data_IF_725805307307
#
_entry.id   IF_725805307307
#
_cell.length_a   1.000
_cell.length_b   1.000
_cell.length_c   1.000
_cell.angle_alpha   90.00
_cell.angle_beta   90.00
_cell.angle_gamma   90.00
#
_symmetry.space_group_name_H-M   'P 1'
#
loop_
_entity.id
_entity.type
_entity.pdbx_description
1 polymer ?
#
# COMPACT_ATOMS: atom_id res chain seq x y z
N UNK A 1 -44.03 40.69 21.97
CA UNK A 1 -42.57 40.71 22.20
C UNK A 1 -42.28 41.25 20.91
N UNK A 2 -41.96 42.02 20.52
CA UNK A 2 -41.37 42.38 18.91
C UNK A 2 -39.73 42.54 18.78
N UNK A 3 -39.37 41.24 18.26
CA UNK A 3 -38.46 40.94 17.89
C UNK A 3 -37.99 42.01 16.95
N UNK A 4 -36.67 42.75 17.55
CA UNK A 4 -36.21 43.85 16.58
C UNK A 4 -35.72 43.19 15.33
N UNK A 5 -35.41 43.54 13.70
CA UNK A 5 -34.79 43.30 12.65
C UNK A 5 -33.27 43.03 13.00
N UNK A 6 -32.82 44.23 13.94
CA UNK A 6 -31.06 43.55 14.46
C UNK A 6 -30.68 42.50 15.11
N UNK A 7 -31.76 42.10 15.76
CA UNK A 7 -32.05 40.65 16.53
C UNK A 7 -31.77 39.41 15.89
N UNK A 8 -32.45 39.46 14.69
CA UNK A 8 -32.12 38.56 13.93
C UNK A 8 -31.16 38.39 12.89
N UNK A 9 -30.67 39.54 12.75
CA UNK A 9 -29.30 39.44 11.98
C UNK A 9 -28.51 39.36 12.55
N UNK A 10 -28.27 39.63 14.10
CA UNK A 10 -27.14 38.90 14.85
C UNK A 10 -27.69 38.02 14.93
N UNK A 11 -28.53 36.69 15.46
CA UNK A 11 -28.51 35.12 15.15
C UNK A 11 -28.53 34.42 13.57
N UNK A 12 -28.82 35.48 12.85
CA UNK A 12 -27.52 34.75 11.35
C UNK A 12 -26.58 34.69 11.42
N UNK A 13 -25.91 36.05 11.74
CA UNK A 13 -24.26 36.25 11.87
C UNK A 13 -23.53 35.12 12.63
N UNK A 14 -23.71 34.64 13.81
CA UNK A 14 -24.04 33.86 14.64
C UNK A 14 -24.09 32.64 14.12
N UNK A 15 -25.45 31.83 13.57
CA UNK A 15 -25.63 30.73 12.87
C UNK A 15 -24.41 30.51 11.68
N UNK A 16 -24.30 31.45 11.20
CA UNK A 16 -23.10 31.22 10.00
C UNK A 16 -22.03 31.24 10.17
N UNK A 17 -21.21 31.74 11.47
CA UNK A 17 -19.98 31.60 12.28
C UNK A 17 -19.69 30.25 12.94
N UNK A 18 -20.79 29.66 13.42
CA UNK A 18 -20.74 27.87 13.51
C UNK A 18 -20.31 27.28 12.32
N UNK A 19 -20.30 27.38 11.21
CA UNK A 19 -20.62 27.23 9.52
C UNK A 19 -19.24 27.76 8.96
N UNK A 20 -18.10 28.36 9.73
CA UNK A 20 -16.62 28.41 9.41
C UNK A 20 -16.39 26.97 9.08
N UNK A 21 -15.90 26.43 7.85
CA UNK A 21 -15.34 25.47 7.62
C UNK A 21 -14.04 25.44 8.39
N UNK A 22 -14.03 24.62 9.35
CA UNK A 22 -12.88 24.41 10.61
C UNK A 22 -11.74 24.15 9.41
N UNK A 23 -10.62 24.92 9.77
CA UNK A 23 -9.34 24.55 8.90
C UNK A 23 -8.86 23.31 8.74
N UNK A 24 -9.32 22.87 7.47
CA UNK A 24 -8.90 21.62 6.86
C UNK A 24 -7.47 21.13 8.02
N UNK A 25 -7.80 20.31 8.89
CA UNK A 25 -6.48 20.01 8.92
C UNK A 25 -5.45 19.45 8.05
N UNK A 26 -4.34 19.63 7.13
CA UNK A 26 -3.73 19.15 6.41
C UNK A 26 -3.46 18.08 6.93
N UNK A 27 -3.88 17.07 6.18
CA UNK A 27 -4.47 15.67 6.72
C UNK A 27 -2.71 15.15 6.17
N UNK A 28 -2.06 14.05 7.65
CA UNK A 28 -0.99 13.56 7.45
C UNK A 28 -1.09 12.39 6.13
N UNK A 29 -0.24 12.50 5.10
CA UNK A 29 -0.18 12.13 4.08
C UNK A 29 0.82 10.74 4.14
N UNK A 30 0.81 9.60 4.35
CA UNK A 30 1.71 8.59 4.63
C UNK A 30 1.52 7.84 3.44
N UNK A 31 3.07 7.23 2.87
CA UNK A 31 2.90 7.14 2.24
C UNK A 31 3.60 5.21 2.86
N UNK A 32 2.95 4.07 2.17
CA UNK A 32 3.00 3.27 2.07
C UNK A 32 3.08 2.31 1.00
N UNK A 33 4.52 1.31 1.05
CA UNK A 33 5.15 1.00 -0.47
C UNK A 33 3.78 -0.85 -0.30
N UNK A 34 3.08 -0.91 -1.40
CA UNK A 34 2.61 -1.99 -1.62
C UNK A 34 3.35 -2.73 -3.28
N UNK A 35 1.50 -3.64 -3.88
CA UNK A 35 2.37 -4.26 -5.00
C UNK A 35 2.93 -3.69 -6.13
N UNK A 36 2.83 -2.16 -5.99
CA UNK A 36 2.71 -1.23 -7.41
C UNK A 36 3.53 -0.08 -7.14
N UNK A 37 4.63 0.44 -8.13
CA UNK A 37 5.14 1.62 -7.91
C UNK A 37 5.31 2.73 -9.08
N UNK A 38 5.26 3.80 -9.02
CA UNK A 38 5.21 4.51 -10.65
C UNK A 38 6.61 5.44 -10.69
N UNK A 39 7.06 5.24 -12.00
CA UNK A 39 8.30 6.26 -12.64
C UNK A 39 7.56 7.06 -13.69
N UNK A 40 7.26 7.94 -13.62
CA UNK A 40 6.42 8.73 -15.34
C UNK A 40 5.27 8.34 -15.35
N UNK A 41 5.66 7.64 -16.81
CA UNK A 41 4.35 6.51 -17.16
C UNK A 41 4.12 5.44 -16.98
N UNK A 42 5.53 4.84 -16.51
CA UNK A 42 5.62 3.21 -16.56
C UNK A 42 4.87 3.31 -15.01
N UNK A 43 4.01 2.08 -14.58
CA UNK A 43 3.81 0.99 -13.24
C UNK A 43 4.56 0.37 -13.24
N UNK A 44 5.43 0.06 -12.37
CA UNK A 44 5.99 -1.31 -11.73
C UNK A 44 4.79 -2.08 -11.02
N UNK A 45 4.46 -3.83 -11.11
CA UNK A 45 3.80 -4.47 -9.87
C UNK A 45 3.72 -5.60 -10.08
N UNK A 46 3.83 -6.56 -8.83
CA UNK A 46 3.73 -7.44 -9.17
C UNK A 46 2.96 -7.70 -7.56
N UNK A 47 2.14 -9.05 -7.74
CA UNK A 47 1.38 -8.77 -6.33
C UNK A 47 1.27 -10.94 -6.12
N UNK A 48 1.58 -10.63 -4.52
CA UNK A 48 1.72 -12.40 -4.17
C UNK A 48 0.67 -12.49 -3.07
N UNK A 49 0.29 -14.02 -2.82
CA UNK A 49 -0.73 -14.39 -2.04
C UNK A 49 -1.46 -15.09 -2.30
N UNK A 50 -2.11 -15.87 -1.58
CA UNK A 50 -3.61 -16.85 -2.22
C UNK A 50 -3.71 -17.20 -3.49
N UNK A 51 -2.02 -17.99 -4.02
CA UNK A 51 -2.14 -18.39 -5.41
C UNK A 51 -1.29 -17.46 -6.62
N UNK A 52 -1.12 -16.67 -6.18
CA UNK A 52 -1.09 -15.18 -6.82
C UNK A 52 0.86 -15.55 -6.69
N UNK A 53 1.48 -15.40 -7.68
CA UNK A 53 2.74 -15.72 -7.73
C UNK A 53 3.43 -15.02 -9.15
N UNK A 54 3.47 -13.53 -8.27
CA UNK A 54 3.79 -12.52 -10.10
C UNK A 54 4.95 -12.46 -10.05
N UNK A 55 5.79 -12.42 -11.45
CA UNK A 55 6.88 -11.58 -12.13
C UNK A 55 6.94 -10.15 -11.85
N UNK A 56 7.73 -9.50 -11.54
CA UNK A 56 7.92 -7.76 -11.59
C UNK A 56 7.55 -7.72 -13.18
N UNK A 57 6.41 -7.17 -13.05
CA UNK A 57 5.40 -6.58 -14.84
C UNK A 57 5.79 -5.08 -14.74
N UNK A 58 5.50 -4.89 -16.27
CA UNK A 58 5.71 -2.98 -15.99
C UNK A 58 4.85 -2.96 -17.11
N UNK A 59 4.02 -1.54 -17.13
CA UNK A 59 2.98 -1.28 -17.89
C UNK A 59 2.95 0.11 -18.83
N UNK A 60 2.97 0.42 -19.75
CA UNK A 60 3.09 1.78 -19.86
C UNK A 60 1.72 2.73 -19.74
N UNK A 61 1.45 3.65 -18.91
CA UNK A 61 -0.28 4.06 -18.56
C UNK A 61 -0.92 4.81 -19.89
N UNK A 62 0.25 5.42 -21.16
CA UNK A 62 -0.51 5.55 -22.04
C UNK A 62 -0.60 4.84 -23.66
N UNK A 63 0.45 3.49 -23.39
CA UNK A 63 0.72 2.95 -24.48
C UNK A 63 -0.35 1.41 -24.47
N UNK A 64 -0.37 1.34 -23.04
CA UNK A 64 -0.99 0.05 -22.30
C UNK A 64 -0.20 -1.27 -22.48
N UNK A 65 1.15 -1.08 -23.30
CA UNK A 65 2.34 -1.91 -23.80
C UNK A 65 2.49 -2.47 -22.24
N UNK A 66 2.82 -3.87 -21.99
CA UNK A 66 3.42 -4.46 -21.12
C UNK A 66 4.54 -5.55 -21.17
N UNK A 67 5.39 -5.85 -20.28
CA UNK A 67 6.90 -5.99 -20.11
C UNK A 67 7.16 -6.81 -18.61
N UNK A 68 7.38 -8.15 -18.40
CA UNK A 68 8.26 -8.53 -17.63
C UNK A 68 9.84 -7.82 -17.78
N UNK A 69 9.88 -7.39 -16.24
CA UNK A 69 11.31 -6.91 -16.02
C UNK A 69 11.95 -7.97 -15.58
N UNK A 70 11.64 -8.80 -14.47
CA UNK A 70 12.57 -9.59 -13.44
C UNK A 70 11.59 -11.09 -13.40
N UNK A 71 11.50 -12.06 -13.62
CA UNK A 71 11.56 -13.51 -12.78
C UNK A 71 11.40 -13.70 -11.74
N UNK A 72 9.73 -13.60 -10.99
CA UNK A 72 9.98 -13.68 -9.30
C UNK A 72 10.51 -15.56 -9.40
N UNK A 73 11.24 -16.35 -10.04
CA UNK A 73 12.04 -17.49 -9.72
C UNK A 73 13.56 -17.00 -8.72
N UNK A 74 14.07 -17.72 -8.23
CA UNK A 74 14.88 -17.78 -7.43
C UNK A 74 15.73 -19.59 -7.10
N UNK A 75 16.77 -19.39 -7.90
CA UNK A 75 17.91 -20.68 -8.10
C UNK A 75 16.92 -22.09 -8.90
N UNK A 76 16.11 -21.39 -9.76
CA UNK A 76 14.99 -22.30 -10.60
C UNK A 76 14.24 -22.61 -10.20
N UNK A 77 13.80 -22.36 -8.88
CA UNK A 77 12.51 -22.34 -8.06
C UNK A 77 11.44 -20.94 -7.88
N UNK A 78 10.18 -21.58 -8.39
CA UNK A 78 9.21 -20.25 -7.89
C UNK A 78 9.17 -19.90 -6.75
N UNK A 79 8.82 -18.54 -6.36
CA UNK A 79 9.09 -18.11 -5.31
C UNK A 79 7.44 -16.90 -4.81
N UNK A 80 7.29 -17.06 -3.17
CA UNK A 80 6.02 -15.92 -3.07
C UNK A 80 5.98 -14.78 -3.88
N UNK A 81 7.10 -14.35 -4.74
CA UNK A 81 6.84 -13.23 -5.46
C UNK A 81 7.84 -11.77 -4.43
N UNK A 82 7.34 -10.41 -5.27
CA UNK A 82 7.95 -9.28 -4.66
C UNK A 82 6.67 -8.50 -3.76
N UNK A 83 6.93 -7.75 -2.84
CA UNK A 83 6.29 -7.04 -2.22
C UNK A 83 6.83 -5.70 -1.63
N UNK A 84 5.92 -4.55 -1.43
CA UNK A 84 6.28 -3.31 -0.67
C UNK A 84 7.67 -2.65 -1.88
N UNK A 85 6.95 -2.10 -3.54
CA UNK A 85 7.86 -1.95 -4.06
C UNK A 85 7.92 -0.37 -4.09
N UNK A 86 9.17 0.07 -3.62
CA UNK A 86 9.99 1.45 -3.69
C UNK A 86 10.63 1.99 -4.75
N UNK A 87 10.48 2.73 -5.82
CA UNK A 87 11.12 3.14 -6.97
C UNK A 87 12.08 4.53 -6.16
N UNK A 88 13.32 4.44 -6.50
CA UNK A 88 14.52 5.26 -6.56
C UNK A 88 15.36 5.21 -7.96
N UNK A 89 14.97 6.25 -8.93
CA UNK A 89 16.07 6.41 -10.01
C UNK A 89 15.78 5.52 -10.92
N UNK A 90 16.89 3.87 -11.33
CA UNK A 90 16.46 3.28 -12.18
C UNK A 90 16.53 1.71 -11.48
N UNK A 91 16.01 2.38 -10.25
CA UNK A 91 15.97 0.93 -8.84
C UNK A 91 14.70 0.57 -8.29
N UNK A 92 14.09 -0.50 -8.38
CA UNK A 92 13.43 -0.56 -7.37
C UNK A 92 13.78 -1.80 -6.04
N UNK A 93 13.55 -1.21 -4.68
CA UNK A 93 14.00 -1.85 -3.58
C UNK A 93 12.28 -2.53 -3.05
N UNK A 94 12.41 -3.89 -2.49
CA UNK A 94 11.20 -4.39 -2.31
C UNK A 94 11.44 -5.50 -1.52
N UNK A 95 10.22 -6.44 -0.35
CA UNK A 95 10.43 -7.53 0.19
C UNK A 95 10.54 -8.46 -1.04
N UNK A 96 11.51 -9.16 -0.99
CA UNK A 96 11.26 -10.55 -1.67
C UNK A 96 11.27 -11.88 -0.88
N UNK A 97 10.26 -12.36 -1.09
CA UNK A 97 9.78 -13.95 0.02
C UNK A 97 9.87 -15.06 -0.71
N UNK A 98 11.39 -15.72 -0.85
CA UNK A 98 11.71 -16.90 -0.77
C UNK A 98 11.22 -17.95 0.19
N UNK A 99 10.94 -18.74 -0.63
CA UNK A 99 10.32 -20.16 0.12
C UNK A 99 11.18 -21.10 -0.08
N UNK A 100 12.09 -21.50 1.32
CA UNK A 100 13.19 -22.60 1.21
C UNK A 100 13.11 -23.89 2.17
N UNK A 101 12.56 -24.62 1.29
CA UNK A 101 11.59 -25.84 1.98
C UNK A 101 11.13 -25.64 2.99
N UNK A 102 11.42 -26.57 4.06
CA UNK A 102 10.54 -26.52 5.14
C UNK A 102 11.05 -25.61 6.33
N UNK A 103 11.89 -24.92 6.26
CA UNK A 103 12.42 -23.44 7.35
C UNK A 103 11.31 -22.33 6.94
N UNK A 104 10.27 -22.43 6.33
CA UNK A 104 9.28 -21.55 6.20
C UNK A 104 9.73 -20.18 5.20
N UNK A 105 8.90 -18.98 5.50
CA UNK A 105 9.12 -18.06 4.65
C UNK A 105 10.36 -17.28 5.16
N UNK A 106 11.26 -16.75 4.14
CA UNK A 106 13.23 -16.11 3.99
C UNK A 106 12.13 -15.30 3.88
N UNK A 107 12.33 -13.59 4.22
CA UNK A 107 12.13 -12.44 3.55
C UNK A 107 12.96 -11.75 3.74
N UNK A 108 13.58 -11.20 1.83
CA UNK A 108 14.87 -10.31 1.97
C UNK A 108 14.64 -8.92 1.53
N UNK A 109 15.00 -7.93 1.64
CA UNK A 109 15.38 -6.95 1.06
C UNK A 109 15.89 -6.93 -0.44
N UNK A 110 15.41 -7.29 -1.63
CA UNK A 110 15.93 -7.27 -3.08
C UNK A 110 15.95 -5.77 -3.95
N UNK A 111 17.72 -5.73 -4.69
CA UNK A 111 17.21 -4.17 -5.38
C UNK A 111 17.35 -5.38 -6.81
N UNK A 112 15.56 -4.35 -7.68
CA UNK A 112 15.96 -4.43 -8.64
C UNK A 112 16.43 -3.71 -9.73
N UNK A 113 16.90 -3.90 -10.79
CA UNK A 113 17.51 -2.74 -11.41
C UNK A 113 16.34 -2.77 -12.64
N UNK A 114 15.80 -1.87 -12.94
CA UNK A 114 14.68 -1.76 -14.32
C UNK A 114 14.86 -1.47 -15.64
N UNK A 115 16.08 -1.05 -15.54
CA UNK A 115 16.53 -0.90 -17.15
C UNK A 115 17.96 -2.05 -17.12
N UNK A 116 18.71 -2.89 -16.54
CA UNK A 116 19.77 -3.63 -16.83
C UNK A 116 18.19 -4.86 -16.70
N UNK A 117 17.05 -5.45 -16.10
CA UNK A 117 16.17 -6.05 -15.83
C UNK A 117 17.17 -7.24 -14.78
N UNK A 118 17.98 -6.95 -14.19
CA UNK A 118 18.08 -7.68 -12.89
C UNK A 118 18.30 -7.80 -11.47
N UNK A 119 18.24 -8.68 -10.80
CA UNK A 119 17.65 -8.75 -9.38
C UNK A 119 19.01 -8.80 -8.61
N UNK A 120 19.42 -8.50 -7.33
CA UNK A 120 20.02 -8.77 -6.39
C UNK A 120 19.37 -8.87 -4.87
N UNK A 121 19.72 -10.23 -3.96
CA UNK A 121 19.55 -9.72 -2.58
C UNK A 121 20.47 -8.80 -1.73
N UNK A 122 19.82 -7.95 -0.93
CA UNK A 122 21.34 -6.86 -0.14
C UNK A 122 21.36 -8.05 1.05
N UNK A 123 20.05 -8.11 2.09
CA UNK A 123 19.98 -8.73 3.36
C UNK A 123 18.70 -9.29 3.62
N UNK A 124 18.53 -9.74 5.09
CA UNK A 124 17.68 -9.97 5.27
C UNK A 124 16.39 -9.35 5.82
N UNK A 125 15.42 -9.27 6.11
CA UNK A 125 14.21 -8.42 5.94
C UNK A 125 13.31 -7.82 5.06
N UNK A 126 12.19 -7.31 5.50
CA UNK A 126 11.38 -7.00 4.72
C UNK A 126 11.23 -5.09 5.32
N UNK A 127 9.65 -5.13 4.50
CA UNK A 127 9.11 -3.45 4.54
C UNK A 127 10.34 -2.52 3.84
N UNK A 128 10.65 -2.46 2.64
CA UNK A 128 11.87 -1.36 2.78
C UNK A 128 10.85 -0.33 2.27
N UNK A 129 11.74 0.82 3.17
CA UNK A 129 11.36 2.53 2.36
C UNK A 129 12.29 3.27 1.97
N UNK A 130 12.10 3.72 1.07
CA UNK A 130 13.79 4.72 0.45
C UNK A 130 13.02 6.10 0.80
N UNK A 131 14.10 6.76 1.30
CA UNK A 131 14.11 8.01 2.37
C UNK A 131 15.55 8.47 1.93
N UNK A 132 15.01 9.71 0.66
CA UNK A 132 16.70 10.12 0.75
C UNK A 132 17.43 9.73 -0.15
N UNK A 133 18.79 8.70 0.30
CA UNK A 133 19.56 7.91 -0.56
C UNK A 133 19.76 6.58 0.56
N UNK A 134 18.84 6.81 1.39
CA UNK A 134 18.79 5.22 2.39
C UNK A 134 17.72 4.59 2.11
N UNK A 135 17.86 3.42 2.54
CA UNK A 135 16.53 2.05 3.01
C UNK A 135 16.79 1.87 4.13
N UNK A 136 15.29 2.09 4.17
CA UNK A 136 15.25 1.92 5.93
C UNK A 136 14.06 0.41 5.70
N UNK A 137 14.55 -0.50 6.68
CA UNK A 137 13.45 -1.69 6.40
C UNK A 137 13.35 -2.56 7.88
N UNK A 138 12.70 -3.54 8.01
CA UNK A 138 12.35 -4.32 9.23
C UNK A 138 13.15 -5.45 8.77
N UNK A 139 14.01 -5.67 10.17
CA UNK A 139 15.20 -6.67 10.15
C UNK A 139 14.88 -7.75 10.89
N UNK A 140 14.61 -9.17 10.41
CA UNK A 140 14.14 -9.90 10.63
C UNK A 140 15.42 -11.18 11.12
N UNK A 141 15.39 -11.95 12.17
CA UNK A 141 15.84 -13.16 12.61
C UNK A 141 15.26 -14.39 12.50
N UNK A 142 15.80 -15.19 12.36
CA UNK A 142 15.31 -16.68 12.51
C UNK A 142 14.92 -17.23 13.96
N UNK A 143 13.94 -17.58 14.45
CA UNK A 143 13.85 -17.64 15.64
C UNK A 143 14.01 -19.57 16.05
N UNK A 144 15.10 -19.92 16.49
CA UNK A 144 14.52 -21.64 16.49
C UNK A 144 13.76 -22.18 17.47
N UNK A 145 12.86 -21.28 18.44
CA UNK A 145 12.20 -21.74 19.30
C UNK A 145 10.98 -22.23 18.78
N UNK A 146 10.62 -20.86 18.34
CA UNK A 146 9.16 -20.72 17.48
C UNK A 146 9.56 -20.90 15.66
N UNK A 147 10.24 -21.51 15.32
CA UNK A 147 10.46 -21.67 13.92
C UNK A 147 10.06 -20.91 12.72
N UNK A 148 10.42 -19.92 13.50
CA UNK A 148 10.15 -18.52 12.32
C UNK A 148 10.91 -17.27 12.46
N UNK A 149 10.81 -16.24 11.29
CA UNK A 149 11.47 -15.26 11.39
C UNK A 149 10.99 -13.72 12.68
N UNK A 150 11.16 -13.37 13.25
CA UNK A 150 10.86 -12.17 14.36
C UNK A 150 11.96 -11.13 14.00
N UNK A 151 10.92 -10.17 13.98
CA UNK A 151 11.27 -8.87 13.98
C UNK A 151 12.64 -8.25 14.96
N UNK A 152 13.17 -7.54 14.69
CA UNK A 152 14.55 -7.21 15.47
C UNK A 152 14.33 -5.62 15.67
N UNK A 153 13.82 -5.04 14.78
CA UNK A 153 13.76 -3.62 14.60
C UNK A 153 13.87 -3.23 13.31
N UNK A 154 13.79 -1.55 13.44
CA UNK A 154 13.81 -0.89 12.42
C UNK A 154 15.69 -0.63 12.13
N UNK A 155 15.71 -0.81 11.10
CA UNK A 155 17.48 -0.47 10.52
C UNK A 155 17.86 0.45 9.23
N UNK A 156 18.44 0.63 8.77
CA UNK A 156 18.98 1.84 7.91
C UNK A 156 20.40 1.33 7.29
N UNK A 157 19.87 1.60 5.80
CA UNK A 157 21.31 1.12 4.89
C UNK A 157 21.60 2.00 3.94
N UNK A 158 22.68 1.86 3.04
CA UNK A 158 22.76 2.85 1.59
C UNK A 158 21.86 1.43 0.84
N UNK A 159 22.01 2.81 -0.85
CA UNK A 159 21.37 2.37 -1.64
C UNK A 159 22.33 0.84 -2.26
N UNK A 160 23.27 0.58 -2.16
CA UNK A 160 23.90 -0.92 -2.24
C UNK A 160 23.77 -1.96 -1.34
N UNK A 161 23.11 -1.74 -0.20
CA UNK A 161 22.98 -3.01 0.84
C UNK A 161 24.28 -2.52 1.98
N UNK A 162 25.06 -1.46 2.16
CA UNK A 162 26.28 -1.66 2.53
C UNK A 162 25.76 -0.45 3.96
N UNK A 163 26.20 -0.59 4.71
CA UNK A 163 26.72 0.29 6.15
C UNK A 163 25.26 0.28 6.70
N UNK A 164 24.88 -0.96 7.03
CA UNK A 164 23.59 -1.77 8.04
C UNK A 164 24.01 -1.14 9.14
N UNK A 165 22.91 -0.74 9.69
CA UNK A 165 23.04 0.43 11.11
C UNK A 165 21.37 -0.11 11.88
N UNK A 166 21.46 -0.01 13.11
CA UNK A 166 19.46 0.03 13.66
C UNK A 166 19.66 1.44 14.18
N UNK A 167 18.64 1.69 13.76
CA UNK A 167 17.60 2.74 13.77
C UNK A 167 17.04 2.84 14.68
N UNK A 168 16.09 1.93 15.19
CA UNK A 168 15.06 2.02 16.97
C UNK A 168 14.78 0.42 17.26
N UNK A 169 14.68 -0.14 18.35
CA UNK A 169 13.99 -1.45 18.44
C UNK A 169 12.71 -1.11 18.36
N UNK A 170 11.54 -2.64 18.59
CA UNK A 170 10.27 -2.39 17.89
C UNK A 170 9.56 -3.11 19.29
N UNK A 171 8.39 -2.14 19.77
CA UNK A 171 7.89 -2.37 21.26
C UNK A 171 6.86 -3.38 20.99
N UNK A 172 6.58 -3.95 19.36
CA UNK A 172 5.67 -4.95 19.51
C UNK A 172 6.56 -6.21 18.46
N UNK A 173 6.21 -7.31 18.84
CA UNK A 173 7.17 -8.67 17.98
C UNK A 173 6.71 -8.38 16.30
N UNK A 174 6.30 -7.76 15.99
CA UNK A 174 5.36 -7.72 14.41
C UNK A 174 5.51 -5.88 14.24
N UNK A 175 5.23 -5.76 12.91
CA UNK A 175 5.24 -4.48 12.24
C UNK A 175 4.07 -5.32 10.64
N UNK A 176 3.51 -4.84 10.81
CA UNK A 176 2.55 -5.10 9.48
C UNK A 176 2.83 -3.84 8.68
N UNK A 177 3.35 -3.05 8.35
CA UNK A 177 4.22 -2.15 7.25
C UNK A 177 4.99 -0.68 7.73
N UNK A 178 5.71 -0.47 6.83
CA UNK A 178 6.93 0.62 6.86
C UNK A 178 6.47 1.34 5.92
N UNK A 179 6.32 2.80 6.73
CA UNK A 179 6.55 4.07 5.49
C UNK A 179 6.71 5.02 5.81
N UNK A 180 6.46 5.89 4.88
CA UNK A 180 6.88 7.58 5.58
C UNK A 180 5.75 8.48 5.58
N UNK A 181 6.10 9.55 5.83
CA UNK A 181 5.44 10.66 6.20
C UNK A 181 5.91 12.10 5.89
N UNK A 182 6.40 12.80 4.16
CA UNK A 182 7.53 13.69 4.78
C UNK A 182 8.82 12.71 4.53
N UNK A 183 9.25 13.16 5.39
CA UNK A 183 10.90 12.87 6.04
C UNK A 183 11.02 12.09 6.78
N UNK A 184 9.57 11.45 7.38
CA UNK A 184 9.79 10.94 8.84
C UNK A 184 9.38 10.07 8.32
N UNK A 185 9.65 8.48 9.27
CA UNK A 185 9.34 7.11 9.26
C UNK A 185 8.18 7.07 9.85
N UNK A 186 7.25 5.85 9.37
CA UNK A 186 5.76 5.44 10.28
C UNK A 186 6.07 3.99 9.82
N UNK A 187 5.55 3.25 11.38
CA UNK A 187 5.99 2.58 11.20
C UNK A 187 3.85 2.07 11.49
N UNK A 188 2.82 0.98 11.03
CA UNK A 188 2.37 0.18 11.29
C UNK A 188 2.24 -0.82 12.18
N UNK A 189 1.34 -0.79 13.31
CA UNK A 189 1.81 -1.52 14.73
C UNK A 189 0.05 -1.98 14.67
N UNK A 190 -0.05 -3.12 15.72
CA UNK A 190 -1.86 -3.11 16.25
C UNK A 190 -1.30 -3.28 17.97
N UNK A 191 -2.00 -2.44 18.89
CA UNK A 191 -1.67 -2.29 19.93
C UNK A 191 -2.20 -2.95 20.55
N UNK A 192 -2.40 -2.65 22.32
CA UNK A 192 -2.61 -3.85 22.98
C UNK A 192 -4.66 -4.17 22.96
N UNK A 193 -5.44 -2.94 22.32
CA UNK A 193 -6.79 -2.76 22.13
C UNK A 193 -7.21 -3.71 20.74
N UNK A 194 -6.11 -4.20 20.10
CA UNK A 194 -5.93 -4.51 18.98
C UNK A 194 -6.50 -3.40 17.66
N UNK A 195 -5.98 -2.30 17.98
CA UNK A 195 -6.24 -1.36 17.33
C UNK A 195 -5.20 -0.52 16.29
N UNK A 196 -5.14 -0.53 15.20
CA UNK A 196 -4.48 -0.09 14.58
C UNK A 196 -3.49 1.30 14.63
N UNK A 197 -2.14 1.45 14.64
CA UNK A 197 -1.83 2.19 15.17
C UNK A 197 -0.59 3.01 13.93
N UNK A 198 -0.57 4.55 13.61
CA UNK A 198 0.19 4.50 12.76
C UNK A 198 1.40 5.13 14.26
N UNK A 199 2.76 4.85 14.25
CA UNK A 199 3.80 5.35 15.22
C UNK A 199 4.96 6.26 14.32
N UNK A 200 4.98 7.60 14.43
CA UNK A 200 5.77 8.00 13.59
C UNK A 200 7.79 8.28 13.95
N UNK A 201 8.19 8.48 13.44
CA UNK A 201 9.69 8.46 14.14
C UNK A 201 10.58 9.45 12.87
N UNK A 202 11.35 9.70 14.11
CA UNK A 202 12.98 10.43 13.09
C UNK A 202 13.45 9.59 12.28
N UNK A 203 14.84 9.66 11.24
CA UNK A 203 15.48 9.27 10.71
C UNK A 203 16.51 8.48 11.66
N UNK A 204 16.47 8.63 12.94
CA UNK A 204 17.24 8.55 13.87
C UNK A 204 16.67 7.32 14.52
N UNK A 205 15.47 7.38 15.52
CA UNK A 205 14.70 6.24 15.56
C UNK A 205 14.07 6.90 17.03
N UNK A 206 13.93 8.45 16.91
CA UNK A 206 13.34 8.91 18.18
C UNK A 206 11.39 9.26 17.85
N UNK A 207 11.03 8.54 18.58
CA UNK A 207 9.24 8.49 18.36
C UNK A 207 9.12 10.32 18.60
N UNK A 208 8.22 10.45 17.92
CA UNK A 208 7.53 11.65 17.11
C UNK A 208 6.13 11.50 17.75
N UNK A 209 5.75 10.94 17.87
CA UNK A 209 4.23 10.53 18.60
C UNK A 209 3.47 9.42 17.53
N UNK A 210 1.99 9.20 17.72
CA UNK A 210 1.22 8.65 17.17
C UNK A 210 0.44 9.73 15.94
N UNK A 211 0.26 9.14 14.73
CA UNK A 211 -0.65 9.65 13.99
C UNK A 211 -1.92 9.52 14.39
N UNK A 212 -2.84 10.40 14.43
CA UNK A 212 -3.85 9.99 14.41
C UNK A 212 -5.15 9.44 13.27
N UNK A 213 -5.26 8.41 13.31
CA UNK A 213 -6.30 7.41 11.51
C UNK A 213 -7.20 8.63 10.79
N UNK A 214 -7.68 9.33 11.98
CA UNK A 214 -8.73 10.04 11.03
C UNK A 214 -8.37 11.23 10.10
N UNK A 215 -7.13 11.51 10.52
CA UNK A 215 -6.18 12.60 10.30
C UNK A 215 -5.15 12.28 9.20
N UNK A 216 -5.12 10.64 9.31
CA UNK A 216 -4.08 10.36 8.17
C UNK A 216 -4.31 9.76 6.93
N UNK A 217 -4.31 9.83 5.30
CA UNK A 217 -4.56 9.37 4.52
C UNK A 217 -3.21 8.78 4.24
N UNK A 218 -3.42 7.43 4.14
CA UNK A 218 -2.75 6.52 3.41
C UNK A 218 -2.18 6.78 1.97
N UNK A 219 -1.87 5.90 1.09
CA UNK A 219 -0.98 5.99 -0.77
C UNK A 219 -1.77 4.70 -1.19
N UNK A 220 -2.10 4.02 0.09
CA UNK A 220 -2.84 2.55 -0.12
C UNK A 220 -3.62 1.83 0.49
N UNK A 221 -5.09 1.57 0.35
CA UNK A 221 -5.73 0.45 0.73
C UNK A 221 -5.36 -1.18 0.93
N UNK A 222 -6.07 -1.54 1.83
CA UNK A 222 -6.06 -3.06 1.84
C UNK A 222 -6.63 -3.42 2.69
N UNK A 223 -7.82 -4.66 2.11
CA UNK A 223 -9.23 -4.96 2.44
C UNK A 223 -9.10 -5.57 4.21
N UNK A 224 -8.19 -5.48 4.43
CA UNK A 224 -8.29 -6.15 6.62
C UNK A 224 -8.80 -4.92 6.95
N UNK A 225 -8.73 -3.75 5.96
CA UNK A 225 -9.50 -2.41 7.22
C UNK A 225 -10.18 -1.41 6.50
N UNK A 226 -11.76 -1.62 6.93
CA UNK A 226 -12.77 -0.88 6.04
C UNK A 226 -13.09 0.36 6.40
N UNK A 227 -12.25 1.39 6.84
CA UNK A 227 -12.20 2.36 7.80
C UNK A 227 -11.31 3.64 7.20
N UNK A 228 -10.24 2.81 6.49
CA UNK A 228 -9.29 3.76 6.07
C UNK A 228 -9.07 4.26 4.74
N UNK A 229 -9.20 5.79 4.14
CA UNK A 229 -8.94 6.38 2.72
C UNK A 229 -8.11 6.60 2.64
N UNK A 230 -7.36 5.79 1.36
CA UNK A 230 -7.06 6.42 0.16
C UNK A 230 -6.70 8.09 -0.50
N UNK A 231 -6.11 8.98 -0.04
CA UNK A 231 -6.54 10.33 -0.65
C UNK A 231 -5.10 10.88 -1.58
N UNK A 232 -5.70 11.59 -2.54
CA UNK A 232 -4.56 12.31 -3.28
C UNK A 232 -5.20 13.50 -3.93
N UNK A 233 -4.74 14.51 -3.75
CA UNK A 233 -5.37 16.08 -4.12
C UNK A 233 -7.28 16.18 -3.93
N UNK A 234 -7.32 16.18 -2.79
CA UNK A 234 -8.86 16.73 -2.14
C UNK A 234 -9.85 15.16 -2.69
N UNK A 235 -9.05 14.75 -2.65
CA UNK A 235 -10.01 13.24 -3.14
C UNK A 235 -9.92 12.30 -2.25
N UNK A 236 -11.20 11.33 -1.91
CA UNK A 236 -10.76 10.16 -0.76
C UNK A 236 -11.28 9.01 -1.59
N UNK A 237 -10.67 7.79 -1.84
CA UNK A 237 -10.74 6.67 -2.42
C UNK A 237 -10.90 5.48 -1.34
N UNK A 238 -12.53 4.72 -1.20
CA UNK A 238 -12.15 3.65 0.25
C UNK A 238 -13.58 2.65 -0.91
N UNK A 239 -13.40 1.79 0.14
CA UNK A 239 -14.24 0.57 -0.29
C UNK A 239 -15.20 0.58 0.57
N UNK A 240 -16.68 0.24 -0.76
CA UNK A 240 -17.78 0.13 -0.02
C UNK A 240 -18.51 -1.44 -0.29
N UNK A 241 -19.40 -2.04 -0.22
CA UNK A 241 -19.88 -2.89 -1.07
C UNK A 241 -19.25 -3.72 -1.52
N UNK A 242 -18.34 -3.92 -1.86
CA UNK A 242 -16.94 -4.67 -3.30
C UNK A 242 -16.47 -3.58 -3.96
N UNK A 243 -17.10 -2.09 -3.78
CA UNK A 243 -16.83 -1.43 -5.25
C UNK A 243 -15.66 0.06 -4.39
N UNK A 244 -15.29 0.11 -5.11
CA UNK A 244 -14.33 1.24 -5.16
C UNK A 244 -14.53 2.57 -5.31
N UNK A 245 -15.13 3.58 -4.78
CA UNK A 245 -15.21 4.98 -4.75
C UNK A 245 -14.68 5.94 -4.54
N UNK A 246 -15.04 7.19 -4.86
CA UNK A 246 -13.74 8.22 -4.90
C UNK A 246 -14.94 9.39 -4.90
N UNK A 247 -14.59 9.65 -3.57
CA UNK A 247 -15.38 11.07 -3.46
C UNK A 247 -14.28 12.60 -3.63
N UNK A 248 -15.15 13.40 -4.12
CA UNK A 248 -14.09 15.20 -4.57
C UNK A 248 -14.67 15.61 -3.46
N UNK A 249 -13.55 16.45 -2.47
CA UNK A 249 -13.83 17.26 -1.85
C UNK A 249 -14.49 18.35 -2.58
N UNK A 250 -13.67 18.86 -3.19
CA UNK A 250 -13.94 19.97 -4.01
C UNK A 250 -15.78 20.15 -4.82
N UNK A 251 -16.04 19.37 -4.81
CA UNK A 251 -17.26 19.16 -5.49
C UNK A 251 -18.49 18.35 -4.87
N UNK A 252 -18.03 17.90 -3.69
CA UNK A 252 -18.39 16.90 -2.47
C UNK A 252 -19.25 15.71 -3.40
N UNK A 253 -18.73 15.57 -4.34
CA UNK A 253 -19.21 14.53 -5.55
C UNK A 253 -18.88 13.13 -5.46
N UNK A 254 -19.38 11.86 -5.15
CA UNK A 254 -18.80 10.64 -4.88
C UNK A 254 -19.17 9.90 -6.32
N UNK A 255 -18.10 9.33 -6.87
CA UNK A 255 -18.35 8.52 -8.43
C UNK A 255 -17.59 7.10 -7.99
N UNK A 256 -18.85 6.14 -8.47
CA UNK A 256 -18.04 4.98 -8.71
C UNK A 256 -16.96 4.62 -9.51
N UNK A 257 -15.92 4.06 -9.13
CA UNK A 257 -14.58 4.04 -10.38
C UNK A 257 -14.76 2.20 -10.86
N UNK A 258 -14.58 1.57 -9.75
CA UNK A 258 -14.78 0.33 -9.78
C UNK A 258 -16.74 -0.06 -9.24
N UNK A 259 -16.89 -0.91 -10.42
CA UNK A 259 -18.26 -1.47 -10.19
C UNK A 259 -18.26 -3.16 -9.44
N UNK A 260 -18.46 -3.75 -8.41
CA UNK A 260 -18.84 -5.17 -8.35
C UNK A 260 -20.36 -5.54 -9.37
N UNK A 261 -20.40 -6.51 -10.06
CA UNK A 261 -20.60 -7.03 -11.14
C UNK A 261 -21.77 -8.32 -9.99
N UNK A 262 -21.61 -8.20 -9.03
CA UNK A 262 -22.07 -9.19 -7.91
C UNK A 262 -21.75 -9.17 -6.64
N UNK A 263 -22.51 -9.20 -5.40
CA UNK A 263 -21.94 -9.35 -4.22
C UNK A 263 -21.03 -10.28 -3.64
N UNK A 264 -20.36 -11.52 -4.52
CA UNK A 264 -18.80 -11.77 -4.32
C UNK A 264 -18.17 -11.29 -5.09
N UNK A 265 -17.87 -9.87 -5.38
CA UNK A 265 -16.97 -9.24 -5.61
C UNK A 265 -16.05 -8.32 -4.48
N UNK A 266 -14.43 -9.03 -4.14
CA UNK A 266 -13.69 -8.70 -3.53
C UNK A 266 -12.87 -7.77 -3.78
N UNK A 267 -12.76 -6.19 -3.28
CA UNK A 267 -11.09 -5.31 -3.79
C UNK A 267 -10.38 -6.19 -2.16
N UNK A 268 -9.30 -6.01 -2.80
CA UNK A 268 -8.42 -6.51 -2.00
C UNK A 268 -7.33 -5.38 -1.20
N UNK A 269 -7.22 -5.27 -2.40
CA UNK A 269 -5.98 -3.77 -2.27
C UNK A 269 -6.21 -2.66 -3.32
N UNK A 270 -5.44 -1.42 -2.65
CA UNK A 270 -5.82 -0.77 -4.33
C UNK A 270 -3.80 0.50 -3.91
N UNK A 271 -3.75 1.12 -4.98
CA UNK A 271 -2.94 2.21 -4.73
C UNK A 271 -2.85 3.44 -5.93
N UNK A 272 -2.87 4.59 -5.49
CA UNK A 272 -3.38 5.62 -6.12
C UNK A 272 -2.09 5.99 -6.03
N UNK A 273 -1.82 6.21 -7.90
CA UNK A 273 -1.02 7.44 -8.52
C UNK A 273 -0.75 8.10 -9.01
N UNK A 274 -1.75 9.48 -8.36
CA UNK A 274 -2.23 10.64 -9.40
C UNK A 274 -3.35 10.41 -10.41
N UNK A 275 -2.86 10.15 -11.80
CA UNK A 275 -3.74 10.15 -12.56
C UNK A 275 -4.47 8.77 -12.77
N UNK A 276 -3.79 7.90 -11.81
CA UNK A 276 -4.02 6.32 -12.04
C UNK A 276 -4.15 5.44 -10.75
N UNK A 277 -4.52 4.51 -10.88
CA UNK A 277 -4.76 3.08 -9.62
C UNK A 277 -4.79 2.11 -10.29
N UNK A 278 -3.57 1.08 -9.23
CA UNK A 278 -4.03 0.12 -10.02
C UNK A 278 -4.71 -0.74 -8.62
N UNK A 279 -5.73 -1.66 -9.00
CA UNK A 279 -6.61 -1.92 -7.88
C UNK A 279 -6.72 -3.87 -7.84
N UNK A 280 -6.65 -4.54 -6.84
CA UNK A 280 -6.20 -5.92 -6.93
C UNK A 280 -7.78 -6.46 -6.43
N UNK A 281 -8.24 -7.46 -6.81
CA UNK A 281 -9.41 -7.90 -6.54
C UNK A 281 -9.76 -9.25 -6.71
N UNK A 282 -10.89 -9.57 -6.10
CA UNK A 282 -11.08 -11.22 -6.48
C UNK A 282 -12.90 -11.38 -6.83
N UNK A 283 -13.31 -12.53 -7.46
CA UNK A 283 -14.64 -12.89 -7.49
C UNK A 283 -14.84 -14.27 -7.23
N UNK A 284 -15.26 -14.43 -6.17
CA UNK A 284 -16.48 -16.20 -5.91
C UNK A 284 -17.25 -16.18 -7.05
N UNK A 285 -16.13 -17.60 -7.60
CA UNK A 285 -17.03 -18.46 -9.16
C UNK A 285 -16.65 -20.02 -8.36
N UNK A 286 -17.89 -20.91 -8.91
CA UNK A 286 -17.58 -22.13 -8.80
C UNK A 286 -16.38 -22.72 -10.02
N UNK A 287 -15.96 -23.13 -9.61
CA UNK A 287 -14.71 -23.88 -10.55
C UNK A 287 -14.93 -25.50 -10.85
N UNK A 288 -15.66 -25.72 -11.60
CA UNK A 288 -16.31 -26.85 -11.96
C UNK A 288 -14.84 -28.36 -12.31
N UNK A 289 -13.53 -27.54 -12.62
CA UNK A 289 -12.62 -28.93 -12.89
C UNK A 289 -11.83 -29.39 -11.15
N UNK A 290 -12.80 -28.82 -10.21
CA UNK A 290 -12.30 -29.49 -8.71
C UNK A 290 -13.92 -29.52 -8.05
N UNK A 291 -15.15 -28.77 -8.65
CA UNK A 291 -16.31 -29.16 -7.65
C UNK A 291 -16.11 -28.07 -6.30
N UNK A 292 -15.88 -27.45 -6.34
CA UNK A 292 -15.86 -26.45 -5.16
C UNK A 292 -15.53 -24.91 -5.72
N UNK A 293 -16.22 -23.86 -4.57
CA UNK A 293 -16.41 -22.45 -4.96
C UNK A 293 -14.76 -21.95 -4.44
N UNK A 294 -14.19 -21.64 -5.76
CA UNK A 294 -12.69 -21.31 -6.11
C UNK A 294 -13.36 -19.37 -6.11
N UNK A 295 -11.41 -18.59 -5.70
CA UNK A 295 -11.90 -17.10 -6.67
C UNK A 295 -11.41 -17.10 -7.70
N UNK A 296 -11.97 -16.59 -8.51
CA UNK A 296 -10.73 -15.74 -9.34
C UNK A 296 -10.61 -14.36 -9.05
N UNK A 297 -8.89 -13.76 -9.49
CA UNK A 297 -8.37 -12.75 -9.16
C UNK A 297 -8.43 -11.95 -10.35
N UNK A 298 -8.53 -10.42 -10.58
CA UNK A 298 -8.27 -9.46 -11.15
C UNK A 298 -6.82 -8.02 -10.76
N UNK A 299 -6.06 -8.18 -11.45
CA UNK A 299 -5.86 -6.84 -11.41
C UNK A 299 -6.13 -5.87 -12.43
N UNK A 300 -6.24 -4.62 -12.03
CA UNK A 300 -6.48 -3.39 -12.64
C UNK A 300 -5.66 -2.18 -13.07
N UNK A 301 -5.05 -1.79 -13.92
CA UNK A 301 -4.86 -0.09 -14.08
C UNK A 301 -5.93 0.77 -14.03
N UNK A 302 -7.09 1.39 -13.52
CA UNK A 302 -8.00 2.52 -13.52
C UNK A 302 -7.45 3.92 -13.83
N UNK A 303 -7.53 4.87 -14.78
CA UNK A 303 -7.72 5.82 -15.41
C UNK A 303 -8.74 6.79 -14.68
N UNK A 304 -8.24 7.04 -13.50
CA UNK A 304 -8.60 8.41 -12.77
C UNK A 304 -9.23 9.69 -13.89
N UNK A 305 -10.20 9.87 -14.99
CA UNK A 305 -10.50 10.64 -15.88
C UNK A 305 -11.78 10.57 -15.11
N UNK A 306 -12.62 12.31 -16.13
CA UNK A 306 -13.88 11.98 -15.64
C UNK A 306 -14.83 11.01 -15.81
N UNK A 307 -14.71 9.77 -17.04
CA UNK A 307 -15.44 8.69 -16.80
C UNK A 307 -13.80 7.71 -16.99
N UNK A 308 -13.59 6.86 -15.84
CA UNK A 308 -13.19 6.22 -15.61
C UNK A 308 -12.63 4.51 -16.35
N UNK A 309 -11.44 4.65 -17.35
CA UNK A 309 -11.53 3.69 -17.59
C UNK A 309 -10.40 2.72 -17.07
N UNK A 310 -10.76 1.19 -17.52
CA UNK A 310 -10.01 -0.01 -17.10
C UNK A 310 -9.06 -0.57 -17.80
N UNK A 311 -8.07 -0.86 -17.33
CA UNK A 311 -7.35 -2.04 -18.51
C UNK A 311 -6.56 -3.14 -17.22
N UNK A 312 -7.27 -4.25 -18.09
CA UNK A 312 -6.63 -5.99 -17.49
C UNK A 312 -5.46 -5.97 -17.58
N UNK A 313 -4.48 -6.10 -16.13
CA UNK A 313 -3.33 -6.06 -16.40
C UNK A 313 -3.03 -7.79 -15.97
N UNK A 314 -4.11 -8.49 -15.05
CA UNK A 314 -3.50 -9.92 -14.57
C UNK A 314 -5.16 -10.24 -14.24
N UNK A 315 -5.38 -12.08 -14.88
CA UNK A 315 -6.30 -12.47 -13.67
C UNK A 315 -5.25 -13.73 -13.63
N UNK A 316 -6.10 -14.25 -12.61
CA UNK A 316 -5.53 -15.68 -11.70
C UNK A 316 -6.16 -16.35 -10.99
N UNK A 317 -6.03 -17.48 -10.52
CA UNK A 317 -6.51 -18.34 -9.64
C UNK A 317 -6.63 -17.97 -8.01
N UNK A 318 -7.45 -18.02 -7.50
CA UNK A 318 -7.28 -18.00 -5.79
C UNK A 318 -7.08 -19.51 -4.83
N UNK A 319 -6.24 -20.06 -4.60
CA UNK A 319 -6.36 -21.51 -4.24
C UNK A 319 -5.71 -22.39 -5.08
N UNK A 320 -4.41 -22.12 -6.07
CA UNK A 320 -3.83 -22.83 -6.78
C UNK A 320 -2.62 -23.03 -5.74
#
# INVERSE_FOLDING_TARGET
MKITKKAVLAIMCLSLAAFAPGKAHAANKVQIPDGACRKGNDIYYSYSGSGLRMDLMKINTKTHKKKMIVSNKYKGRTTNGFFDLNIKGNNIYVTYNIVDGSDGFNFYICKINVKKETKKLLTKGHHPIVIGNKIYFVKTKYNKTFYQDQDKGIYVMNLSGKKIRKVCKIPSSYISSLGSCGKSLVYEHTDSNQERVYTRLSKQGKRLGDLDPNDTITSTYTSADSSYDCGVDNKSYYVTGGKVLCTDYNTDKTTTLVRSDSDHYGVQSFQVFGDVMVVRGHRQKYIKKYHYMGSKGYIYLIHLKKKPTKVLLKKYICGE
#
